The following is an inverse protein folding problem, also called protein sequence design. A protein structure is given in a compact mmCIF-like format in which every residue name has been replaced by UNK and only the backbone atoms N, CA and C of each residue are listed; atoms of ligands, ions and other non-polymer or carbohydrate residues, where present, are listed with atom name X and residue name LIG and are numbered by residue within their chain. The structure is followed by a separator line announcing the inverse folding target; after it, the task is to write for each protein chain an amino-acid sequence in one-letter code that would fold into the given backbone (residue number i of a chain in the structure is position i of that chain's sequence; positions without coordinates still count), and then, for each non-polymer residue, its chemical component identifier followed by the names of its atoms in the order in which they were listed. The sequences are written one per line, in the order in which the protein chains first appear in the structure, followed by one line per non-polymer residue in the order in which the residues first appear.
data_IF_162973544163
#
_entry.id   IF_162973544163
#
_cell.length_a   1.000
_cell.length_b   1.000
_cell.length_c   1.000
_cell.angle_alpha   90.00
_cell.angle_beta   90.00
_cell.angle_gamma   90.00
#
_symmetry.space_group_name_H-M   'P 1'
#
loop_
_entity.id
_entity.type
_entity.pdbx_description
1 polymer ?
#
# COMPACT_ATOMS: atom_id res chain seq x y z
N UNK A 1 20.62 -15.68 1.34
CA UNK A 1 19.78 -14.67 2.37
C UNK A 1 18.63 -14.70 0.78
N UNK A 2 17.53 -14.62 1.44
CA UNK A 2 16.32 -14.38 0.54
C UNK A 2 16.38 -12.80 0.38
N UNK A 3 15.01 -12.07 -0.62
CA UNK A 3 15.47 -10.99 -0.83
C UNK A 3 14.68 -10.08 0.01
N UNK A 4 13.49 -10.88 0.64
CA UNK A 4 12.51 -10.55 1.87
C UNK A 4 13.69 -9.52 2.64
N UNK A 5 14.11 -10.70 3.32
CA UNK A 5 15.31 -10.80 4.55
C UNK A 5 16.21 -9.48 4.08
N UNK A 6 16.59 -9.81 3.24
CA UNK A 6 17.51 -8.67 2.29
C UNK A 6 16.99 -6.92 3.08
N UNK A 7 16.29 -6.73 1.84
CA UNK A 7 15.29 -5.55 1.74
C UNK A 7 15.07 -4.90 2.96
N UNK A 8 14.34 -6.24 4.17
CA UNK A 8 14.10 -5.96 5.56
C UNK A 8 15.33 -5.17 6.60
N UNK A 9 16.18 -5.88 6.27
CA UNK A 9 17.31 -5.42 6.55
C UNK A 9 18.06 -3.80 6.40
N UNK A 10 17.92 -3.87 4.92
CA UNK A 10 18.23 -2.51 4.43
C UNK A 10 17.44 -1.17 4.99
N UNK A 11 15.87 -1.80 4.82
CA UNK A 11 14.55 -0.72 5.23
C UNK A 11 15.47 -0.60 6.93
N UNK A 12 15.69 -1.46 7.69
CA UNK A 12 16.54 -0.46 9.33
C UNK A 12 17.38 -0.28 9.44
N UNK A 13 17.94 -0.16 8.04
CA UNK A 13 19.38 0.30 8.21
C UNK A 13 19.17 1.88 7.95
N UNK A 14 18.60 2.55 6.69
CA UNK A 14 18.27 3.63 6.34
C UNK A 14 16.33 3.80 6.50
N UNK A 15 16.04 3.70 7.61
CA UNK A 15 14.83 3.68 7.73
C UNK A 15 14.00 4.63 7.50
N UNK A 16 14.02 5.84 7.62
CA UNK A 16 14.25 7.19 7.46
C UNK A 16 13.93 7.62 5.73
N UNK A 17 14.81 7.51 4.41
CA UNK A 17 14.61 7.24 3.23
C UNK A 17 13.53 6.09 2.53
N UNK A 18 13.89 4.79 3.30
CA UNK A 18 13.08 4.19 2.48
C UNK A 18 11.77 4.38 3.36
N UNK A 19 11.37 4.60 4.32
CA UNK A 19 9.73 5.32 4.72
C UNK A 19 9.20 6.13 3.47
N UNK A 20 10.01 7.24 3.57
CA UNK A 20 9.63 8.00 2.31
C UNK A 20 9.61 7.72 0.88
N UNK A 21 10.20 6.40 0.39
CA UNK A 21 9.56 5.93 -0.89
C UNK A 21 8.41 4.83 -0.56
N UNK A 22 8.46 4.22 0.57
CA UNK A 22 7.08 3.85 1.13
C UNK A 22 5.83 4.26 0.93
N UNK A 23 5.87 5.11 1.38
CA UNK A 23 4.57 6.55 1.09
C UNK A 23 4.30 6.78 -0.66
N UNK A 24 5.24 7.04 -1.00
CA UNK A 24 5.21 7.29 -2.23
C UNK A 24 4.92 5.80 -3.02
N UNK A 25 5.29 5.17 -2.83
CA UNK A 25 4.67 3.49 -3.54
C UNK A 25 3.38 3.47 -3.12
N UNK A 26 2.89 3.75 -1.81
CA UNK A 26 2.07 3.01 -1.48
C UNK A 26 0.72 4.13 -1.84
N UNK A 27 1.15 5.30 -1.62
CA UNK A 27 -0.09 6.29 -2.47
C UNK A 27 -0.31 6.09 -3.67
N UNK A 28 0.90 5.95 -4.65
CA UNK A 28 0.54 6.11 -6.04
C UNK A 28 -0.04 4.88 -6.55
N UNK A 29 0.05 3.62 -5.94
CA UNK A 29 -0.30 2.54 -5.98
C UNK A 29 -2.01 2.56 -5.93
N UNK A 30 -2.14 3.08 -4.32
CA UNK A 30 -3.40 3.11 -4.18
C UNK A 30 -4.01 4.39 -5.21
N UNK A 31 -3.66 5.34 -5.98
CA UNK A 31 -4.52 6.17 -6.34
C UNK A 31 -5.04 5.34 -7.79
N UNK A 32 -3.84 4.71 -8.24
CA UNK A 32 -4.37 3.96 -9.26
C UNK A 32 -5.44 3.26 -9.52
N UNK A 33 -5.28 2.45 -7.90
CA UNK A 33 -6.49 0.96 -7.49
C UNK A 33 -7.64 2.12 -7.41
N UNK A 34 -7.74 3.41 -7.03
CA UNK A 34 -9.27 3.94 -6.65
C UNK A 34 -9.15 4.58 -8.09
N UNK A 35 -8.39 5.47 -9.14
CA UNK A 35 -8.91 5.68 -10.24
C UNK A 35 -9.91 4.26 -11.07
N UNK A 36 -8.92 3.50 -11.45
CA UNK A 36 -9.47 1.79 -12.26
C UNK A 36 -10.92 1.45 -11.42
N UNK A 37 -10.93 1.30 -10.44
CA UNK A 37 -12.26 1.36 -9.64
C UNK A 37 -13.19 2.59 -10.24
N UNK A 38 -13.15 3.88 -9.76
CA UNK A 38 -13.82 4.48 -10.59
C UNK A 38 -14.58 4.57 -11.72
N UNK A 39 -13.21 4.03 -12.69
CA UNK A 39 -13.74 3.86 -14.07
C UNK A 39 -14.62 3.04 -14.56
N UNK A 40 -15.14 1.83 -13.59
CA UNK A 40 -15.69 1.19 -13.85
C UNK A 40 -17.12 1.08 -13.14
N UNK A 41 -17.18 2.06 -12.43
CA UNK A 41 -18.86 3.09 -12.51
C UNK A 41 -18.83 3.36 -10.48
N UNK A 42 -19.68 3.66 -9.96
CA UNK A 42 -20.18 4.03 -8.46
C UNK A 42 -20.84 3.39 -7.69
N UNK A 43 -21.46 2.25 -7.95
CA UNK A 43 -22.27 1.32 -7.38
C UNK A 43 -21.72 1.36 -5.73
N UNK A 44 -22.49 0.65 -5.07
CA UNK A 44 -22.12 0.16 -3.32
C UNK A 44 -20.69 -0.37 -2.88
N UNK A 45 -20.14 -1.48 -4.22
CA UNK A 45 -19.25 -2.19 -4.21
C UNK A 45 -17.90 -1.41 -4.59
N UNK A 46 -17.96 -0.95 -5.28
CA UNK A 46 -16.54 -0.13 -6.20
C UNK A 46 -16.40 1.22 -4.75
N UNK A 47 -16.96 1.57 -4.32
CA UNK A 47 -17.02 2.46 -3.30
C UNK A 47 -16.78 2.11 -1.96
N UNK A 48 -17.19 0.62 -1.40
CA UNK A 48 -16.19 -0.17 -0.73
C UNK A 48 -14.74 -0.33 -1.03
N UNK A 49 -14.91 -0.76 -2.10
CA UNK A 49 -13.46 -0.78 -2.57
C UNK A 49 -12.49 -0.09 -2.00
N UNK A 50 -12.88 1.10 -2.90
CA UNK A 50 -12.30 2.52 -2.58
C UNK A 50 -11.75 2.70 -1.38
N UNK A 51 -13.04 2.41 -0.43
CA UNK A 51 -12.98 2.61 1.13
C UNK A 51 -11.67 1.81 1.63
N UNK A 52 -11.34 0.79 1.28
CA UNK A 52 -10.67 -0.28 1.51
C UNK A 52 -9.25 -0.11 1.38
N UNK A 53 -9.07 0.26 -0.25
CA UNK A 53 -7.94 1.19 -0.41
C UNK A 53 -7.30 2.48 0.03
N UNK A 54 -8.57 3.26 0.57
CA UNK A 54 -7.97 4.63 1.42
C UNK A 54 -7.33 4.12 3.08
N UNK A 55 -8.23 3.00 3.26
CA UNK A 55 -8.12 2.36 4.84
C UNK A 55 -6.78 2.04 5.11
N UNK A 56 -6.31 1.12 3.93
CA UNK A 56 -5.07 0.30 4.02
C UNK A 56 -3.85 1.54 3.96
N UNK A 57 -3.92 1.94 2.65
CA UNK A 57 -2.82 3.15 2.56
C UNK A 57 -2.61 4.41 3.63
N UNK A 58 -3.85 4.52 4.30
CA UNK A 58 -3.96 5.25 5.32
C UNK A 58 -2.98 4.70 6.89
N UNK A 59 -3.45 3.25 7.24
CA UNK A 59 -2.65 2.42 8.19
C UNK A 59 -1.10 2.27 7.85
N UNK A 60 -0.60 2.20 6.78
CA UNK A 60 0.82 2.29 6.12
C UNK A 60 1.39 3.58 6.53
N UNK A 61 1.03 4.84 5.89
CA UNK A 61 1.53 5.95 6.16
C UNK A 61 1.07 6.74 7.76
N UNK A 62 0.11 6.10 8.21
CA UNK A 62 -0.20 6.43 10.02
C UNK A 62 1.37 5.65 10.76
N UNK A 63 1.51 4.37 10.48
CA UNK A 63 2.61 3.70 11.00
C UNK A 63 3.89 4.81 10.71
N UNK A 64 3.96 5.15 9.52
CA UNK A 64 5.09 5.57 9.61
C UNK A 64 5.54 6.91 10.14
N UNK A 65 4.36 7.27 10.76
CA UNK A 65 4.27 9.34 11.46
C UNK A 65 4.70 8.84 12.66
N UNK A 66 4.08 7.61 13.19
CA UNK A 66 3.91 7.45 14.58
C UNK A 66 5.14 6.74 14.69
N UNK A 67 6.28 6.78 13.81
CA UNK A 67 7.65 6.27 13.91
C UNK A 67 7.21 4.92 14.54
N UNK A 68 6.60 3.79 13.80
CA UNK A 68 6.54 2.46 14.65
C UNK A 68 8.27 1.48 14.01
N UNK A 69 7.64 0.18 14.61
CA UNK A 69 9.23 -0.45 14.04
C UNK A 69 9.13 -1.01 12.48
N UNK A 70 10.51 -0.80 11.85
CA UNK A 70 10.64 -0.68 10.60
C UNK A 70 10.43 -2.18 10.21
N UNK A 71 10.18 -2.98 10.65
CA UNK A 71 9.32 -4.64 10.07
C UNK A 71 7.57 -4.16 10.43
N UNK A 72 6.89 -3.75 11.12
CA UNK A 72 5.48 -3.32 11.01
C UNK A 72 5.23 -2.58 10.16
N UNK A 73 6.25 -1.34 9.61
CA UNK A 73 6.29 -0.52 8.40
C UNK A 73 6.23 -0.97 6.94
N UNK A 74 7.57 -2.31 6.89
CA UNK A 74 7.61 -2.87 6.13
C UNK A 74 6.96 -4.14 6.06
N UNK A 75 5.90 -4.56 6.53
CA UNK A 75 4.39 -5.49 6.55
C UNK A 75 4.03 -5.02 5.62
N UNK A 76 3.62 -3.89 6.80
CA UNK A 76 2.14 -2.82 6.36
C UNK A 76 2.06 -2.17 4.69
N UNK A 77 3.64 -2.20 4.52
CA UNK A 77 3.99 -1.87 2.94
C UNK A 77 2.94 -3.13 1.82
N UNK A 78 3.97 -4.18 2.18
CA UNK A 78 4.13 -4.98 1.62
C UNK A 78 2.13 -5.13 1.47
N UNK A 79 1.43 -5.80 2.31
CA UNK A 79 -0.11 -5.57 2.66
C UNK A 79 -0.59 -4.89 2.07
N UNK A 80 -0.57 -3.38 1.64
CA UNK A 80 -1.15 -2.19 1.03
C UNK A 80 -0.57 -2.39 -0.54
N UNK A 81 0.54 -2.81 -1.05
CA UNK A 81 1.20 -3.14 -2.36
C UNK A 81 0.50 -4.02 -2.83
N UNK A 82 -0.12 -5.46 -2.02
CA UNK A 82 -0.63 -6.65 -2.29
C UNK A 82 -2.22 -6.71 -2.56
N UNK A 83 -2.72 -5.40 -1.88
CA UNK A 83 -4.19 -5.52 -1.65
C UNK A 83 -4.24 -4.12 -2.70
N UNK A 84 -4.24 -3.59 -3.10
CA UNK A 84 -4.12 -2.41 -4.23
C UNK A 84 -3.64 -3.06 -5.60
N UNK A 85 -2.65 -4.17 -5.59
CA UNK A 85 -2.82 -4.64 -6.71
C UNK A 85 -4.04 -5.71 -6.98
N UNK A 86 -4.16 -6.68 -6.38
CA UNK A 86 -5.18 -7.69 -6.10
C UNK A 86 -6.77 -6.81 -6.68
N UNK A 87 -6.70 -5.74 -6.00
CA UNK A 87 -8.03 -4.26 -6.79
C UNK A 87 -8.04 -4.52 -8.21
N UNK A 88 -6.57 -3.81 -8.45
CA UNK A 88 -6.32 -3.67 -9.92
C UNK A 88 -6.94 -4.58 -10.81
N UNK A 89 -5.99 -5.85 -10.26
CA UNK A 89 -6.36 -6.66 -11.45
C UNK A 89 -8.00 -7.35 -11.22
N UNK A 90 -8.30 -6.64 -10.53
CA UNK A 90 -9.90 -7.47 -10.05
C UNK A 90 -10.64 -6.89 -11.15
N UNK A 91 -10.73 -5.54 -10.85
CA UNK A 91 -10.98 -4.39 -11.77
C UNK A 91 -10.78 -4.33 -13.55
N UNK A 92 -9.71 -5.33 -13.42
CA UNK A 92 -9.39 -5.31 -14.73
C UNK A 92 -10.14 -6.62 -15.98
N UNK A 93 -10.37 -7.73 -14.74
CA UNK A 93 -11.03 -8.85 -14.74
C UNK A 93 -12.54 -8.13 -15.36
N UNK A 94 -12.95 -7.44 -14.33
CA UNK A 94 -14.88 -6.98 -14.52
C UNK A 94 -14.65 -5.56 -15.11
#
# INVERSE_FOLDING_TARGET
MTTYSHLSQEFSKNSLGYSSLGILLSTCLGSIAIMTTLMHGHSFLQMLLVFLTVVVCSIHNGSIITVQKPSLIFGLLTISTVVNVLIILGNLIF
#
